data_IF_754531259107
#
_entry.id   IF_754531259107
#
_cell.length_a   1.000
_cell.length_b   1.000
_cell.length_c   1.000
_cell.angle_alpha   90.00
_cell.angle_beta   90.00
_cell.angle_gamma   90.00
#
_symmetry.space_group_name_H-M   'P 1'
#
loop_
_entity.id
_entity.type
_entity.pdbx_description
1 polymer ?
#
# COMPACT_ATOMS: atom_id res chain seq x y z
N UNK A 1 -6.19 14.26 1.36
CA UNK A 1 -7.45 14.35 0.89
C UNK A 1 -8.03 15.71 1.73
N UNK A 2 -9.47 16.02 1.97
CA UNK A 2 -10.57 16.61 2.32
C UNK A 2 -11.20 16.41 3.48
N UNK A 3 -11.28 17.07 4.86
CA UNK A 3 -11.67 16.63 5.97
C UNK A 3 -12.99 15.58 6.00
N UNK A 4 -14.04 16.20 4.99
CA UNK A 4 -15.41 15.40 4.69
C UNK A 4 -14.64 13.91 4.06
N UNK A 5 -13.88 13.79 3.16
CA UNK A 5 -13.36 12.54 2.46
C UNK A 5 -12.40 11.58 3.99
N UNK A 6 -11.75 12.30 4.74
CA UNK A 6 -11.00 11.61 6.22
C UNK A 6 -12.31 11.10 6.89
N UNK A 7 -13.33 11.75 7.09
CA UNK A 7 -14.61 11.32 7.77
C UNK A 7 -15.04 10.47 7.14
N UNK A 8 -15.27 10.21 5.74
CA UNK A 8 -15.81 9.21 4.90
C UNK A 8 -14.95 8.04 5.38
N UNK A 9 -13.72 7.95 4.89
CA UNK A 9 -12.48 6.84 5.34
C UNK A 9 -13.03 6.48 6.97
N UNK A 10 -13.35 7.47 7.82
CA UNK A 10 -13.06 6.87 9.32
C UNK A 10 -14.71 6.21 9.75
N UNK A 11 -15.76 6.87 8.70
CA UNK A 11 -16.75 6.39 9.05
C UNK A 11 -17.31 4.50 8.70
N UNK A 12 -16.18 4.43 7.38
CA UNK A 12 -15.99 3.15 6.59
C UNK A 12 -15.30 2.35 7.43
N UNK A 13 -14.03 2.56 8.14
CA UNK A 13 -13.35 2.07 9.06
C UNK A 13 -14.02 1.30 10.14
N UNK A 14 -14.95 2.49 10.77
CA UNK A 14 -16.26 2.33 11.74
C UNK A 14 -16.87 1.36 11.48
N UNK A 15 -17.52 1.00 10.17
CA UNK A 15 -18.22 -0.13 10.14
C UNK A 15 -17.77 -1.48 9.82
N UNK A 16 -16.67 -1.41 9.62
CA UNK A 16 -15.93 -2.51 9.56
C UNK A 16 -15.58 -2.93 11.20
N UNK A 17 -15.33 -2.22 12.14
CA UNK A 17 -14.50 -1.98 13.49
C UNK A 17 -15.64 -2.12 14.34
N UNK A 18 -16.54 -2.28 14.44
CA UNK A 18 -18.00 -1.63 15.34
C UNK A 18 -17.56 -1.41 16.51
N UNK A 19 -16.73 -2.15 17.40
CA UNK A 19 -16.86 -2.17 18.48
C UNK A 19 -15.58 -1.28 19.03
N UNK A 20 -15.26 -0.23 18.10
CA UNK A 20 -14.19 0.95 18.63
C UNK A 20 -15.07 2.53 18.71
N UNK A 21 -15.23 2.69 19.68
CA UNK A 21 -15.32 4.21 19.87
C UNK A 21 -14.26 5.23 19.43
N UNK A 22 -14.24 5.99 18.78
CA UNK A 22 -13.53 6.82 18.85
C UNK A 22 -13.74 8.50 19.37
N UNK A 23 -12.55 9.02 19.99
CA UNK A 23 -12.88 10.32 21.07
C UNK A 23 -12.67 11.37 19.78
N UNK A 24 -13.15 12.51 20.19
CA UNK A 24 -13.04 14.13 19.21
C UNK A 24 -11.44 13.81 19.24
N UNK A 25 -10.66 13.89 19.41
CA UNK A 25 -8.76 13.87 19.90
C UNK A 25 -8.32 12.94 18.71
N UNK A 26 -9.05 11.60 18.79
CA UNK A 26 -8.38 10.75 17.78
C UNK A 26 -8.73 11.27 16.25
N UNK A 27 -10.51 11.54 16.48
CA UNK A 27 -11.06 11.85 14.71
C UNK A 27 -10.02 12.86 14.13
N UNK A 28 -9.68 14.08 15.21
CA UNK A 28 -8.87 15.12 14.88
C UNK A 28 -7.51 14.75 14.40
N UNK A 29 -7.07 13.73 15.11
CA UNK A 29 -5.54 13.23 14.89
C UNK A 29 -5.42 12.30 13.52
N UNK A 30 -6.59 11.66 13.15
CA UNK A 30 -7.14 10.97 11.54
C UNK A 30 -6.66 11.89 10.91
N UNK A 31 -7.89 12.40 10.54
CA UNK A 31 -8.10 13.61 9.89
C UNK A 31 -6.49 14.22 8.99
N UNK A 32 -6.01 14.91 10.40
CA UNK A 32 -4.71 14.99 10.27
C UNK A 32 -3.83 14.81 9.55
N UNK A 33 -3.73 13.28 9.75
CA UNK A 33 -2.96 12.21 9.23
C UNK A 33 -3.47 11.65 8.14
N UNK A 34 -4.89 11.75 7.93
CA UNK A 34 -4.99 11.34 6.28
C UNK A 34 -4.77 12.38 5.58
N UNK A 35 -4.83 13.88 5.57
CA UNK A 35 -4.63 15.00 4.74
C UNK A 35 -3.54 14.85 3.74
N UNK A 36 -2.57 14.37 4.02
CA UNK A 36 -1.68 14.49 2.84
C UNK A 36 -1.76 13.16 1.72
N UNK A 37 -3.26 12.38 2.30
CA UNK A 37 -3.47 10.64 1.10
C UNK A 37 -4.42 11.21 0.12
N UNK A 38 -4.54 10.46 -1.22
CA UNK A 38 -5.51 10.33 -1.74
C UNK A 38 -6.65 9.74 -1.10
N UNK A 39 -8.25 10.10 -1.33
CA UNK A 39 -8.87 9.41 -1.20
C UNK A 39 -9.50 8.09 -0.82
N UNK A 40 -8.99 7.83 -2.49
CA UNK A 40 -8.82 6.61 -3.53
C UNK A 40 -7.97 5.48 -2.25
N UNK A 41 -6.81 6.18 -2.24
CA UNK A 41 -5.91 5.47 -1.45
C UNK A 41 -6.16 5.06 -0.12
N UNK A 42 -7.03 5.86 0.93
CA UNK A 42 -7.88 5.73 2.06
C UNK A 42 -9.10 4.41 2.05
N UNK A 43 -9.51 5.05 1.04
CA UNK A 43 -10.78 3.66 0.92
C UNK A 43 -10.59 2.50 0.52
N UNK A 44 -8.86 1.98 -0.12
CA UNK A 44 -8.29 0.84 -0.06
C UNK A 44 -7.55 0.59 0.75
N UNK A 45 -6.94 1.52 1.46
CA UNK A 45 -6.35 0.82 2.64
C UNK A 45 -7.25 0.26 3.71
N UNK A 46 -8.82 1.08 3.99
CA UNK A 46 -9.66 0.06 4.57
C UNK A 46 -9.67 -0.98 4.00
N UNK A 47 -10.15 -1.48 3.46
CA UNK A 47 -9.83 -2.83 2.50
C UNK A 47 -9.07 -3.94 3.05
N UNK A 48 -7.67 -3.29 2.78
CA UNK A 48 -6.27 -3.76 3.44
C UNK A 48 -6.43 -4.42 4.28
N UNK A 49 -7.09 -3.43 5.49
CA UNK A 49 -6.86 -3.61 7.11
C UNK A 49 -7.68 -4.58 7.36
N UNK A 50 -9.04 -4.51 6.67
CA UNK A 50 -10.20 -5.15 7.34
C UNK A 50 -10.00 -6.64 7.13
N UNK A 51 -8.87 -7.07 5.95
CA UNK A 51 -8.23 -8.70 5.98
C UNK A 51 -7.58 -9.06 6.24
N UNK A 52 -6.59 -7.77 6.88
CA UNK A 52 -5.13 -8.40 8.05
C UNK A 52 -5.15 -7.96 9.62
N UNK A 53 -6.43 -7.39 9.72
CA UNK A 53 -6.37 -7.25 10.93
C UNK A 53 -8.01 -7.56 12.06
N UNK A 54 -8.19 -7.99 13.18
CA UNK A 54 -9.38 -8.31 13.82
C UNK A 54 -9.55 -6.83 14.52
N UNK A 55 -8.87 -6.10 14.70
CA UNK A 55 -9.34 -5.21 15.75
C UNK A 55 -8.95 -3.45 15.08
N UNK A 56 -9.38 -2.36 15.80
CA UNK A 56 -8.78 -1.21 15.26
C UNK A 56 -7.87 -1.08 15.07
N UNK A 57 -7.30 -0.65 13.93
CA UNK A 57 -5.52 -0.53 13.75
C UNK A 57 -4.84 0.47 14.18
N UNK A 58 -3.52 0.53 14.45
CA UNK A 58 -2.63 1.59 14.99
C UNK A 58 -2.45 2.37 13.52
N UNK A 59 -2.15 3.84 14.17
CA UNK A 59 -2.09 4.83 12.90
C UNK A 59 -1.05 3.91 12.41
N UNK A 60 0.23 3.43 12.44
CA UNK A 60 0.88 3.03 11.88
C UNK A 60 0.86 1.82 11.05
N UNK A 61 -0.23 0.68 11.66
CA UNK A 61 -0.90 0.04 10.71
C UNK A 61 -1.30 0.04 9.28
N UNK A 62 -2.18 0.98 9.83
CA UNK A 62 -2.80 1.78 8.71
C UNK A 62 -2.55 2.12 7.53
N UNK A 63 -1.11 3.42 8.03
CA UNK A 63 -0.22 3.98 7.40
C UNK A 63 0.91 3.19 6.46
N UNK A 64 1.32 2.03 6.92
CA UNK A 64 2.04 0.84 6.01
C UNK A 64 0.87 0.17 5.00
N UNK A 65 -0.36 0.26 5.56
CA UNK A 65 -1.38 -0.06 4.04
C UNK A 65 -1.60 0.68 3.13
N UNK A 66 -1.58 2.30 3.32
CA UNK A 66 -1.73 3.25 2.36
C UNK A 66 -0.19 3.16 1.48
N UNK A 67 0.83 2.92 2.26
CA UNK A 67 2.32 3.10 1.58
C UNK A 67 2.32 2.18 0.71
N UNK A 68 2.16 0.80 0.98
CA UNK A 68 1.92 -0.09 -0.07
C UNK A 68 0.92 0.05 -1.02
N UNK A 69 -0.04 0.44 -1.08
CA UNK A 69 -1.14 0.93 -1.70
C UNK A 69 -0.60 2.27 -3.06
N UNK A 70 -0.36 3.28 -2.22
CA UNK A 70 0.55 4.32 -3.31
C UNK A 70 1.72 3.78 -3.92
N UNK A 71 2.60 2.51 -3.36
CA UNK A 71 3.49 2.08 -4.43
C UNK A 71 3.18 1.06 -5.05
N UNK A 72 2.02 0.83 -5.15
CA UNK A 72 1.42 0.02 -6.41
C UNK A 72 0.70 1.06 -7.41
N UNK A 73 0.13 1.99 -6.88
CA UNK A 73 0.07 3.23 -7.89
C UNK A 73 1.07 3.50 -8.88
N UNK A 74 1.83 3.93 -7.61
CA UNK A 74 3.03 4.57 -8.88
C UNK A 74 4.37 3.61 -9.19
N UNK A 75 3.54 2.40 -9.02
CA UNK A 75 4.55 1.62 -9.50
C UNK A 75 3.81 1.52 -11.28
N UNK A 76 4.77 2.55 -11.94
CA UNK A 76 4.79 2.96 -13.55
C UNK A 76 4.66 1.75 -14.43
N UNK A 77 4.40 0.69 -15.14
CA UNK A 77 4.59 -0.40 -15.44
C UNK A 77 6.19 -0.69 -16.13
N UNK A 78 6.94 -1.37 -15.30
CA UNK A 78 7.73 -1.34 -15.78
C UNK A 78 8.48 -1.00 -17.63
N UNK A 79 8.72 -0.41 -18.18
CA UNK A 79 9.10 0.28 -19.39
C UNK A 79 9.17 -1.55 -20.37
N UNK A 80 8.36 -1.74 -21.01
CA UNK A 80 8.24 -2.90 -21.77
C UNK A 80 10.00 -3.40 -21.93
N UNK A 81 10.07 -4.18 -21.99
CA UNK A 81 11.54 -4.46 -22.19
C UNK A 81 11.56 -4.85 -23.41
N UNK A 82 13.12 -3.73 -23.84
CA UNK A 82 13.63 -3.48 -25.24
C UNK A 82 14.36 -4.43 -25.88
N UNK A 83 14.88 -4.92 -25.11
CA UNK A 83 15.51 -6.41 -25.82
C UNK A 83 14.33 -7.44 -25.20
N UNK A 84 14.65 -8.47 -26.89
CA UNK A 84 13.99 -9.61 -26.97
C UNK A 84 14.34 -10.98 -25.65
N UNK A 85 13.21 -11.25 -25.24
CA UNK A 85 13.54 -12.70 -24.05
C UNK A 85 15.05 -13.84 -24.09
N UNK A 86 16.05 -13.14 -23.74
CA UNK A 86 17.11 -14.63 -24.22
C UNK A 86 16.61 -15.94 -23.77
N UNK A 87 16.40 -16.65 -24.47
CA UNK A 87 16.35 -18.25 -24.73
C UNK A 87 16.71 -19.13 -23.07
N UNK A 88 15.94 -20.10 -22.52
CA UNK A 88 16.70 -20.25 -21.38
C UNK A 88 18.18 -21.07 -21.27
N UNK A 89 18.31 -21.54 -22.71
CA UNK A 89 19.79 -21.78 -22.85
C UNK A 89 20.72 -20.97 -22.68
N UNK A 90 20.49 -20.12 -23.78
CA UNK A 90 21.55 -18.98 -23.56
C UNK A 90 21.64 -17.33 -22.31
N UNK A 91 20.65 -17.90 -21.64
CA UNK A 91 20.80 -17.21 -19.72
C UNK A 91 21.58 -18.26 -19.12
N UNK A 92 21.15 -19.86 -19.22
CA UNK A 92 22.41 -20.49 -18.81
C UNK A 92 23.73 -20.21 -19.34
N UNK A 93 23.99 -20.23 -20.30
CA UNK A 93 25.51 -20.00 -20.62
C UNK A 93 26.39 -18.97 -20.24
N UNK A 94 25.32 -17.50 -20.28
CA UNK A 94 25.59 -16.29 -20.15
C UNK A 94 26.31 -16.17 -18.08
N UNK A 95 25.09 -16.99 -17.52
CA UNK A 95 25.18 -17.09 -16.06
C UNK A 95 26.76 -17.92 -15.36
N UNK A 96 26.52 -19.00 -17.02
CA UNK A 96 28.00 -20.25 -16.39
C UNK A 96 29.24 -19.31 -16.61
N UNK A 97 29.20 -18.39 -17.69
CA UNK A 97 30.59 -17.66 -17.78
C UNK A 97 30.80 -16.60 -16.85
N UNK A 98 29.57 -15.74 -16.08
CA UNK A 98 30.39 -14.45 -15.58
C UNK A 98 30.32 -15.24 -14.61
N UNK A 99 30.13 -16.58 -13.61
CA UNK A 99 30.32 -17.33 -12.56
C UNK A 99 32.00 -17.91 -12.81
N UNK A 100 32.02 -18.39 -13.82
CA UNK A 100 33.23 -18.38 -14.15
C UNK A 100 34.49 -17.07 -14.37
N UNK A 101 34.19 -15.89 -14.68
CA UNK A 101 35.04 -14.98 -14.26
C UNK A 101 35.08 -14.27 -13.28
N UNK A 102 34.27 -14.79 -12.26
CA UNK A 102 34.21 -14.56 -10.55
C UNK A 102 35.27 -15.03 -9.74
N UNK A 103 35.35 -15.91 -10.16
CA UNK A 103 37.33 -16.86 -9.93
C UNK A 103 38.08 -16.49 -10.21
#
# INVERSE_FOLDING_TARGET
MTDDHADYVLAKLSVVFPNKTLTVEEVKFWIEKLAPYDFDDGMEAVGMVADSSKFWPSWSEFRDCLHAIRRRHDTKGLPAPTTEPVSKEEAKRYLSEIRASLR
#
